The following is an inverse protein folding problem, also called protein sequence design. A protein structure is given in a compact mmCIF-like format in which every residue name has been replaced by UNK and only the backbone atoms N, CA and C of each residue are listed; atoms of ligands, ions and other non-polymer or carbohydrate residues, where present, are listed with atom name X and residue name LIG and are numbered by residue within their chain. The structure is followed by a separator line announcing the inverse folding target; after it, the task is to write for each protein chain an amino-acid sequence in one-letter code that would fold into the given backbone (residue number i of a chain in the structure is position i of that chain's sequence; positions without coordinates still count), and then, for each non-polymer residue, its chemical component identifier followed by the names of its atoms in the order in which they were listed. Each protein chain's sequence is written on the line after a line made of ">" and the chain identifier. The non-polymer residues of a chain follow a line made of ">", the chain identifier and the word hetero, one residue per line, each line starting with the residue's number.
data_IF_645037347371
#
_entry.id   IF_645037347371
#
_cell.length_a   1.000
_cell.length_b   1.000
_cell.length_c   1.000
_cell.angle_alpha   90.00
_cell.angle_beta   90.00
_cell.angle_gamma   90.00
#
_symmetry.space_group_name_H-M   'P 1'
#
loop_
_entity.id
_entity.type
_entity.pdbx_description
1 polymer ?
#
# COMPACT_ATOMS: atom_id res chain seq x y z
N UNK A 1 -11.99 -4.38 8.77
CA UNK A 1 -11.85 -4.24 7.50
C UNK A 1 -11.57 -3.32 6.37
N UNK A 2 -10.37 -2.97 6.00
CA UNK A 2 -10.52 -1.49 5.48
C UNK A 2 -9.75 -1.53 4.25
N UNK A 3 -10.51 -1.21 3.18
CA UNK A 3 -9.64 -1.06 1.65
C UNK A 3 -8.35 -0.72 1.60
N UNK A 4 -8.19 0.22 2.01
CA UNK A 4 -6.84 0.88 1.92
C UNK A 4 -5.45 0.49 2.67
N UNK A 5 -4.19 0.60 2.10
CA UNK A 5 -3.05 0.46 3.14
C UNK A 5 -2.66 1.53 3.95
N UNK A 6 -1.87 0.90 4.71
CA UNK A 6 -1.13 2.28 5.64
C UNK A 6 0.03 2.48 5.58
N UNK A 7 0.78 3.93 5.54
CA UNK A 7 2.13 4.24 4.58
C UNK A 7 2.45 5.14 5.93
N UNK A 8 1.27 5.48 6.57
CA UNK A 8 1.65 6.29 7.76
C UNK A 8 0.38 8.09 7.78
N UNK A 9 0.01 7.75 6.38
CA UNK A 9 -1.12 8.84 6.39
C UNK A 9 -2.77 8.98 7.04
N UNK A 10 -2.57 7.74 7.41
CA UNK A 10 -3.88 7.74 8.43
C UNK A 10 -5.04 7.05 8.03
N UNK A 11 -4.99 6.43 6.65
CA UNK A 11 -6.01 5.81 5.97
C UNK A 11 -6.66 4.92 6.67
N UNK A 12 -6.23 3.84 7.80
CA UNK A 12 -6.50 3.22 8.49
C UNK A 12 -7.29 3.73 9.79
N UNK A 13 -7.09 4.31 10.15
CA UNK A 13 -7.82 5.46 11.15
C UNK A 13 -9.06 6.34 10.62
N UNK A 14 -8.81 6.95 9.42
CA UNK A 14 -9.84 7.90 8.60
C UNK A 14 -11.02 6.76 8.59
N UNK A 15 -10.59 5.36 7.61
CA UNK A 15 -11.85 4.91 7.47
C UNK A 15 -12.30 3.67 8.51
N UNK A 16 -11.58 3.42 10.06
CA UNK A 16 -11.93 3.32 10.73
C UNK A 16 -13.35 3.96 11.36
N UNK A 17 -12.59 5.66 11.30
CA UNK A 17 -14.04 6.35 12.09
C UNK A 17 -15.34 6.96 11.34
N UNK A 18 -14.95 6.30 10.09
CA UNK A 18 -16.39 6.09 9.08
C UNK A 18 -17.40 5.25 9.25
N UNK A 19 -16.85 4.00 9.37
CA UNK A 19 -17.33 2.54 9.85
C UNK A 19 -17.97 2.54 11.82
N UNK A 20 -17.30 2.87 12.07
CA UNK A 20 -17.36 3.14 13.46
C UNK A 20 -18.41 4.13 14.24
N UNK A 21 -18.34 5.21 13.50
CA UNK A 21 -19.46 6.38 13.56
C UNK A 21 -21.03 6.03 13.01
N UNK A 22 -21.33 5.30 12.38
CA UNK A 22 -23.26 4.76 11.55
C UNK A 22 -22.45 3.32 11.88
N UNK A 23 -22.10 2.79 13.08
CA UNK A 23 -22.12 1.45 13.75
C UNK A 23 -21.94 1.83 15.25
N UNK A 24 -22.23 2.55 16.04
CA UNK A 24 -22.00 3.41 17.14
C UNK A 24 -21.64 2.08 17.97
N UNK A 25 -19.91 1.98 17.45
CA UNK A 25 -19.49 1.22 18.69
C UNK A 25 -18.52 2.02 19.63
N UNK A 26 -17.85 1.74 20.87
CA UNK A 26 -17.15 2.15 21.70
C UNK A 26 -15.30 2.27 20.24
N UNK A 27 -14.99 3.44 20.38
CA UNK A 27 -13.66 3.76 19.76
C UNK A 27 -12.43 2.83 20.10
N UNK A 28 -12.48 2.89 21.27
CA UNK A 28 -11.23 1.90 22.24
C UNK A 28 -11.48 0.49 21.99
N UNK A 29 -11.98 0.00 21.21
CA UNK A 29 -12.62 -1.23 21.19
C UNK A 29 -12.48 -2.24 19.46
N UNK A 30 -11.78 -0.65 18.92
CA UNK A 30 -11.78 -1.12 17.69
C UNK A 30 -10.39 -1.82 16.96
N UNK A 31 -10.44 -3.13 16.53
CA UNK A 31 -8.91 -3.14 15.59
C UNK A 31 -9.19 -3.18 14.29
N UNK A 32 -8.35 -2.49 13.33
CA UNK A 32 -8.16 -2.59 12.09
C UNK A 32 -7.21 -3.30 11.51
N UNK A 33 -7.92 -4.34 10.19
CA UNK A 33 -7.09 -4.82 9.17
C UNK A 33 -7.03 -4.26 7.87
N UNK A 34 -6.12 -4.63 7.19
CA UNK A 34 -5.92 -4.01 5.82
C UNK A 34 -6.77 -5.33 5.17
N UNK A 35 -7.59 -4.65 3.88
CA UNK A 35 -7.98 -5.64 3.01
C UNK A 35 -7.21 -6.85 2.33
N UNK A 36 -7.53 -8.04 2.68
CA UNK A 36 -6.75 -9.08 1.40
C UNK A 36 -7.27 -8.71 0.22
N UNK A 37 -6.38 -9.02 -1.38
CA UNK A 37 -6.98 -8.98 -2.57
C UNK A 37 -8.09 -9.20 -2.50
N UNK A 38 -9.15 -8.34 -3.22
CA UNK A 38 -10.30 -9.03 -3.32
C UNK A 38 -11.31 -7.60 -4.15
N UNK A 39 -11.70 -8.06 -5.62
CA UNK A 39 -12.69 -7.09 -5.71
C UNK A 39 -13.38 -6.14 -5.15
N UNK A 40 -14.64 -6.51 -4.12
CA UNK A 40 -14.78 -5.26 -3.08
C UNK A 40 -14.36 -4.09 -3.06
N UNK A 41 -13.08 -4.36 -2.73
CA UNK A 41 -12.38 -3.07 -2.14
C UNK A 41 -11.03 -2.68 -3.28
N UNK A 42 -11.81 -2.59 -4.63
CA UNK A 42 -11.47 -1.56 -5.63
C UNK A 42 -11.47 -0.30 -5.26
N UNK A 43 -10.28 0.57 -5.69
CA UNK A 43 -10.62 2.35 -5.54
C UNK A 43 -10.66 2.90 -6.53
N UNK A 44 -11.73 2.91 -7.09
CA UNK A 44 -11.97 3.71 -8.56
C UNK A 44 -11.54 5.20 -8.60
N UNK A 45 -11.93 6.12 -7.35
CA UNK A 45 -10.76 7.53 -7.34
C UNK A 45 -9.82 7.24 -7.43
N UNK A 46 -8.74 6.14 -7.41
CA UNK A 46 -7.26 6.24 -7.08
C UNK A 46 -6.73 5.70 -8.93
N UNK A 47 -7.48 4.60 -9.58
CA UNK A 47 -7.34 3.99 -10.88
C UNK A 47 -8.89 4.13 -11.60
N UNK A 48 -8.49 5.00 -13.09
CA UNK A 48 -9.99 4.48 -13.68
C UNK A 48 -10.23 2.55 -13.96
N UNK A 49 -8.83 2.14 -13.92
CA UNK A 49 -9.13 0.93 -14.56
C UNK A 49 -9.57 -0.23 -12.92
N UNK A 50 -10.27 0.54 -12.23
CA UNK A 50 -10.90 -0.12 -10.80
C UNK A 50 -9.62 -1.34 -10.61
N UNK A 51 -8.94 -0.66 -9.95
CA UNK A 51 -7.77 -1.22 -9.30
C UNK A 51 -7.40 -1.22 -7.61
N UNK A 52 -7.40 -2.38 -7.18
CA UNK A 52 -7.21 -2.31 -5.38
C UNK A 52 -6.15 -1.94 -5.08
N UNK A 53 -6.05 -0.46 -5.08
CA UNK A 53 -4.68 0.58 -5.04
C UNK A 53 -4.98 1.95 -4.02
N UNK A 54 -4.21 1.94 -3.23
CA UNK A 54 -4.11 2.73 -2.66
C UNK A 54 -3.21 4.40 -2.85
N UNK A 55 -3.48 5.30 -3.32
CA UNK A 55 -3.06 6.13 -4.21
C UNK A 55 -4.37 7.51 -4.04
N UNK A 56 -3.63 8.56 -5.12
CA UNK A 56 -4.52 9.57 -5.28
C UNK A 56 -5.21 10.52 -4.18
N UNK A 57 -4.54 10.72 -3.00
CA UNK A 57 -5.36 11.32 -1.99
C UNK A 57 -6.90 10.60 -2.15
N UNK A 58 -7.29 8.93 -2.61
CA UNK A 58 -9.37 8.95 -2.65
C UNK A 58 -9.29 8.05 -1.24
N UNK A 59 -8.41 7.91 -0.63
CA UNK A 59 -9.02 6.72 0.51
C UNK A 59 -10.00 7.12 1.39
N UNK A 60 -10.16 8.50 1.49
CA UNK A 60 -11.41 8.99 2.18
C UNK A 60 -12.65 9.30 1.19
N UNK A 61 -12.46 9.94 0.29
CA UNK A 61 -12.98 10.49 -0.65
C UNK A 61 -13.84 9.81 -1.38
N UNK A 62 -13.36 8.60 -1.58
CA UNK A 62 -13.96 7.07 -2.64
C UNK A 62 -14.61 6.53 -1.59
N UNK A 63 -14.06 6.16 -0.68
CA UNK A 63 -14.92 5.20 0.25
C UNK A 63 -15.78 5.85 1.38
N UNK A 64 -16.00 7.31 1.23
CA UNK A 64 -16.65 7.73 2.74
C UNK A 64 -17.99 7.49 2.33
N UNK A 65 -18.90 7.22 1.11
CA UNK A 65 -20.56 6.57 1.50
C UNK A 65 -20.40 5.46 1.81
N UNK A 66 -19.49 4.54 1.11
CA UNK A 66 -19.88 2.92 1.08
C UNK A 66 -19.48 2.73 2.12
N UNK A 67 -18.22 2.94 3.19
CA UNK A 67 -18.12 2.60 4.41
C UNK A 67 -19.06 2.97 5.06
N UNK A 68 -19.77 4.22 5.09
CA UNK A 68 -20.70 4.80 6.17
C UNK A 68 -21.82 3.68 5.72
N UNK A 69 -22.51 3.24 4.86
CA UNK A 69 -23.55 2.38 4.82
C UNK A 69 -23.59 1.41 5.18
N UNK A 70 -22.06 0.74 4.94
CA UNK A 70 -21.77 -0.61 5.45
C UNK A 70 -21.49 -0.26 6.97
N UNK A 71 -21.56 0.31 7.94
CA UNK A 71 -21.79 0.88 9.20
C UNK A 71 -22.79 1.06 9.83
N UNK A 72 -23.81 1.53 8.97
CA UNK A 72 -25.59 2.27 9.76
C UNK A 72 -26.59 0.99 8.75
N UNK A 73 -25.58 -0.12 7.64
CA UNK A 73 -26.61 -1.34 7.49
C UNK A 73 -26.16 -2.36 8.80
N UNK A 74 -24.97 -2.26 9.17
CA UNK A 74 -24.62 -3.52 10.34
C UNK A 74 -25.66 -2.89 11.27
N UNK A 75 -26.01 -1.43 11.84
CA UNK A 75 -26.34 -1.33 12.90
C UNK A 75 -27.88 -1.53 12.69
N UNK A 76 -28.43 -1.77 11.77
CA UNK A 76 -29.93 -1.79 11.49
C UNK A 76 -29.83 -3.72 11.50
N UNK A 77 -28.93 -3.88 10.85
CA UNK A 77 -29.48 -5.49 11.05
C UNK A 77 -29.51 -5.81 12.42
N UNK A 78 -28.24 -5.54 13.58
CA UNK A 78 -28.37 -5.42 15.27
C UNK A 78 -29.10 -5.39 15.83
N UNK A 79 -29.94 -4.17 15.19
CA UNK A 79 -31.34 -3.50 15.82
C UNK A 79 -32.14 -4.09 15.38
N UNK A 80 -32.53 -4.77 14.29
CA UNK A 80 -33.89 -5.77 14.04
C UNK A 80 -33.60 -6.58 14.41
N UNK A 81 -32.53 -7.64 15.05
CA UNK A 81 -32.19 -9.02 15.56
C UNK A 81 -32.27 -8.79 17.10
N UNK A 82 -32.25 -7.80 17.55
CA UNK A 82 -32.30 -7.16 19.22
C UNK A 82 -34.04 -7.19 19.07
N UNK A 83 -34.51 -6.39 18.41
CA UNK A 83 -36.40 -6.07 18.33
C UNK A 83 -36.74 -7.79 18.00
N UNK A 84 -36.31 -8.57 17.05
CA UNK A 84 -37.28 -9.73 16.75
C UNK A 84 -36.72 -10.90 18.21
N UNK A 85 -35.72 -11.01 18.84
CA UNK A 85 -35.14 -11.36 20.24
C UNK A 85 -36.11 -11.12 21.23
N UNK A 86 -36.35 -9.93 20.92
CA UNK A 86 -37.62 -8.89 22.39
C UNK A 86 -38.93 -9.18 22.14
N UNK A 87 -38.94 -9.43 20.89
CA UNK A 87 -40.59 -9.47 20.54
C UNK A 87 -41.22 -8.36 20.81
N UNK A 88 -40.14 -6.93 20.27
CA UNK A 88 -40.77 -5.31 20.58
C UNK A 88 -40.75 -4.55 19.37
N UNK A 89 -41.19 -3.78 19.43
CA UNK A 89 -41.08 -3.19 17.95
C UNK A 89 -39.56 -2.17 17.89
N UNK A 90 -38.80 -2.50 16.12
CA UNK A 90 -37.43 -1.36 16.06
C UNK A 90 -37.44 -0.37 16.52
N UNK A 91 -38.57 0.38 16.55
CA UNK A 91 -38.32 1.79 16.53
C UNK A 91 -38.17 2.65 17.95
N UNK A 92 -38.34 1.64 19.40
CA UNK A 92 -37.72 1.48 20.45
C UNK A 92 -36.64 1.18 20.79
N UNK A 93 -35.96 0.36 19.99
CA UNK A 93 -34.39 -0.28 20.05
C UNK A 93 -33.70 1.01 19.69
N UNK A 94 -32.51 1.18 20.75
CA UNK A 94 -31.40 2.31 19.95
C UNK A 94 -29.94 1.69 20.63
N UNK A 95 -29.41 1.71 19.18
CA UNK A 95 -27.35 1.29 19.30
C UNK A 95 -26.26 2.33 19.71
N UNK A 96 -26.27 1.95 20.74
CA UNK A 96 -24.87 2.84 21.36
C UNK A 96 -23.66 1.89 21.86
N UNK A 97 -22.73 2.58 21.82
CA UNK A 97 -21.52 1.96 22.25
C UNK A 97 -21.38 0.60 22.41
N UNK A 98 -21.98 0.09 21.29
CA UNK A 98 -21.74 -1.53 20.75
C UNK A 98 -22.08 -2.27 21.19
N UNK A 99 -23.70 -1.51 21.76
CA UNK A 99 -25.08 -2.47 22.75
C UNK A 99 -26.39 -2.31 21.85
N UNK A 100 -27.41 -2.57 22.26
CA UNK A 100 -28.49 -2.26 21.15
C UNK A 100 -29.40 -2.39 22.96
N UNK A 101 -30.31 -1.15 23.18
CA UNK A 101 -31.08 -0.80 24.49
C UNK A 101 -32.53 -1.05 24.01
N UNK A 102 -33.29 -1.36 24.38
CA UNK A 102 -34.63 -1.20 24.46
C UNK A 102 -34.96 -0.45 25.17
N UNK A 103 -35.65 0.72 24.68
CA UNK A 103 -35.54 1.84 26.12
C UNK A 103 -36.64 1.68 27.04
N UNK A 104 -37.86 1.14 26.81
CA UNK A 104 -38.91 1.11 27.14
C UNK A 104 -38.86 -0.01 28.39
N UNK A 105 -38.42 -0.82 28.34
CA UNK A 105 -37.65 -2.38 29.68
C UNK A 105 -36.38 -1.93 30.59
N UNK A 106 -35.68 -1.08 29.53
CA UNK A 106 -33.98 -1.20 29.79
C UNK A 106 -32.97 -2.10 29.86
N UNK A 107 -34.25 -3.24 28.94
CA UNK A 107 -32.74 -4.45 28.73
C UNK A 107 -31.94 -3.89 27.38
N UNK A 108 -30.74 -4.49 27.15
CA UNK A 108 -29.81 -4.67 26.58
C UNK A 108 -29.06 -5.56 25.90
N UNK A 109 -28.35 -5.73 25.03
CA UNK A 109 -27.86 -7.19 23.82
C UNK A 109 -26.46 -6.53 23.50
N UNK A 110 -25.29 -7.07 23.62
CA UNK A 110 -24.19 -6.41 23.40
C UNK A 110 -24.24 -7.22 21.74
N UNK A 111 -23.52 -6.37 20.88
CA UNK A 111 -23.20 -6.75 19.25
C UNK A 111 -23.00 -8.48 18.89
N UNK A 112 -22.00 -8.67 19.85
CA UNK A 112 -21.59 -10.16 20.20
C UNK A 112 -22.59 -10.99 19.92
N UNK A 113 -23.82 -11.09 21.21
CA UNK A 113 -25.02 -11.50 21.75
C UNK A 113 -25.51 -11.72 19.86
N UNK A 114 -25.31 -10.94 19.04
CA UNK A 114 -26.99 -10.27 17.89
C UNK A 114 -25.67 -10.86 16.83
N UNK A 115 -24.43 -11.04 16.74
CA UNK A 115 -23.92 -11.30 15.30
C UNK A 115 -24.82 -12.85 14.50
N UNK A 116 -24.91 -13.91 15.14
CA UNK A 116 -25.19 -14.73 14.43
C UNK A 116 -26.91 -14.48 13.98
N UNK A 117 -27.50 -14.08 14.81
CA UNK A 117 -29.35 -13.51 14.52
C UNK A 117 -29.24 -12.73 13.10
N UNK A 118 -28.17 -11.64 13.23
CA UNK A 118 -27.98 -10.49 12.35
C UNK A 118 -27.61 -10.93 11.18
N UNK A 119 -26.71 -12.06 11.06
CA UNK A 119 -25.81 -12.35 9.79
C UNK A 119 -26.86 -12.85 8.85
N UNK A 120 -28.13 -13.51 9.53
CA UNK A 120 -29.00 -14.49 8.88
C UNK A 120 -29.99 -12.99 8.07
N UNK A 121 -29.60 -11.78 8.01
CA UNK A 121 -30.83 -11.03 7.70
C UNK A 121 -29.97 -10.37 6.33
N UNK A 122 -30.87 -10.02 5.50
CA UNK A 122 -30.40 -9.43 4.47
C UNK A 122 -29.90 -7.86 4.92
N UNK A 123 -28.76 -7.03 4.06
CA UNK A 123 -28.76 -5.85 4.39
C UNK A 123 -29.90 -5.09 3.69
N UNK A 124 -29.72 -3.83 4.55
CA UNK A 124 -31.02 -2.63 3.96
C UNK A 124 -30.04 -1.94 2.53
N UNK A 125 -31.30 -2.24 1.87
CA UNK A 125 -30.90 -1.31 0.18
C UNK A 125 -30.12 0.19 0.46
N UNK A 126 -30.85 0.76 1.39
CA UNK A 126 -30.55 1.90 1.78
C UNK A 126 -30.48 2.33 3.49
N UNK A 127 -29.66 1.93 3.93
CA UNK A 127 -29.52 2.61 5.71
C UNK A 127 -29.41 3.87 5.81
N UNK A 128 -29.94 4.21 6.92
CA UNK A 128 -30.09 5.98 7.66
C UNK A 128 -28.73 6.17 7.91
N UNK A 129 -28.22 6.91 7.23
CA UNK A 129 -26.56 7.86 7.50
C UNK A 129 -27.08 8.71 8.98
N UNK A 130 -25.86 8.91 9.59
CA UNK A 130 -25.80 10.08 10.62
C UNK A 130 -26.33 11.29 9.60
N UNK A 131 -26.73 12.76 10.10
CA UNK A 131 -25.96 13.84 9.54
C UNK A 131 -25.21 14.26 10.28
N UNK A 132 -24.12 15.65 9.91
CA UNK A 132 -23.21 16.13 10.35
C UNK A 132 -22.97 16.14 12.18
N UNK A 133 -24.30 17.00 12.58
CA UNK A 133 -24.87 17.27 13.39
C UNK A 133 -24.52 16.03 14.95
N UNK A 134 -25.16 14.77 14.03
CA UNK A 134 -24.90 13.56 14.67
C UNK A 134 -23.48 12.81 14.87
N UNK A 135 -22.30 13.34 14.75
CA UNK A 135 -21.20 12.87 14.61
C UNK A 135 -20.89 12.63 15.70
N UNK A 136 -19.92 11.70 15.81
CA UNK A 136 -19.44 11.86 17.74
C UNK A 136 -17.79 11.54 17.14
N UNK A 137 -17.59 11.47 16.38
CA UNK A 137 -16.28 10.92 16.21
C UNK A 137 -14.97 11.48 14.55
N UNK A 138 -16.15 11.37 13.43
CA UNK A 138 -16.07 12.40 12.74
C UNK A 138 -16.05 13.68 12.90
N UNK A 139 -14.82 14.33 12.35
CA UNK A 139 -14.55 16.05 12.77
C UNK A 139 -13.64 15.86 13.86
N UNK A 140 -13.60 15.00 14.75
CA UNK A 140 -13.05 15.25 16.22
C UNK A 140 -11.66 14.44 15.95
N UNK A 141 -11.19 15.60 16.90
CA UNK A 141 -9.31 14.64 17.49
C UNK A 141 -9.43 13.64 17.99
N UNK A 142 -9.29 12.79 17.29
CA UNK A 142 -8.79 11.66 17.66
C UNK A 142 -7.47 10.87 17.36
N UNK A 143 -6.93 9.87 18.01
CA UNK A 143 -5.76 9.60 18.15
C UNK A 143 -5.61 8.50 17.27
N UNK A 144 -4.40 8.55 16.42
CA UNK A 144 -4.34 7.25 15.31
C UNK A 144 -4.06 6.11 15.60
N UNK A 145 -4.28 4.71 15.38
CA UNK A 145 -5.08 3.91 16.16
C UNK A 145 -3.90 3.18 16.40
N UNK A 146 -2.60 3.24 14.95
CA UNK A 146 -1.30 2.34 15.29
C UNK A 146 -0.66 3.23 16.08
N UNK A 147 -0.05 3.99 16.89
CA UNK A 147 0.63 5.20 17.93
C UNK A 147 0.90 4.50 18.12
N UNK A 148 0.23 3.64 19.76
CA UNK A 148 0.57 2.94 20.52
C UNK A 148 1.71 1.75 20.30
N UNK A 149 1.39 0.99 18.98
CA UNK A 149 2.67 -0.18 18.46
C UNK A 149 3.67 0.53 17.98
N UNK A 150 3.26 1.75 17.36
CA UNK A 150 4.65 2.50 16.48
C UNK A 150 5.49 3.21 17.41
N UNK A 151 5.08 3.50 18.89
CA UNK A 151 6.14 4.04 19.54
C UNK A 151 6.70 3.00 20.46
N UNK A 152 5.65 1.98 20.86
CA UNK A 152 6.21 0.71 21.61
C UNK A 152 7.25 0.02 20.74
N UNK A 153 7.32 0.11 19.17
CA UNK A 153 8.45 -0.90 18.48
C UNK A 153 7.59 -2.58 18.33
N UNK A 154 6.47 -2.44 18.64
CA UNK A 154 5.40 -3.24 18.43
C UNK A 154 4.83 -3.56 16.79
N UNK A 155 4.64 -2.36 16.00
CA UNK A 155 4.42 -2.10 14.86
C UNK A 155 5.02 -3.14 13.74
N UNK A 156 4.60 -3.97 13.06
CA UNK A 156 4.68 -4.96 11.91
C UNK A 156 4.96 -4.71 10.84
N UNK A 157 6.12 -4.23 10.57
CA UNK A 157 6.18 -3.38 8.88
C UNK A 157 6.93 -5.19 7.82
N UNK A 158 6.88 -4.52 6.85
CA UNK A 158 7.21 -5.59 6.05
C UNK A 158 8.68 -6.19 6.12
N UNK A 159 9.07 -5.22 6.43
CA UNK A 159 10.84 -5.70 6.83
C UNK A 159 11.15 -6.46 8.00
N UNK A 160 10.05 -6.60 8.90
CA UNK A 160 9.93 -7.08 10.35
C UNK A 160 9.09 -8.22 10.57
N UNK A 161 8.77 -8.91 8.92
CA UNK A 161 8.29 -10.24 8.79
C UNK A 161 9.46 -11.30 9.07
N UNK A 162 8.71 -12.80 9.94
CA UNK A 162 9.87 -13.32 10.19
C UNK A 162 9.08 -15.12 10.08
N UNK A 163 9.15 -15.76 9.19
CA UNK A 163 9.00 -17.09 8.84
C UNK A 163 9.51 -18.26 9.34
N UNK A 164 9.12 -19.77 10.12
CA UNK A 164 10.43 -20.27 10.10
C UNK A 164 10.77 -20.88 8.54
N UNK A 165 12.46 -21.16 9.21
CA UNK A 165 12.99 -21.81 7.93
C UNK A 165 13.40 -20.44 6.88
N UNK A 166 12.95 -19.61 6.90
CA UNK A 166 13.02 -18.17 6.50
C UNK A 166 14.50 -17.67 6.08
N UNK A 167 15.33 -16.99 4.70
CA UNK A 167 16.30 -17.03 3.84
C UNK A 167 16.26 -15.57 4.25
N UNK A 168 17.19 -14.96 3.92
CA UNK A 168 17.30 -13.28 3.24
C UNK A 168 18.28 -13.30 1.70
N UNK A 169 17.75 -12.64 1.28
CA UNK A 169 18.04 -12.37 0.20
C UNK A 169 18.38 -10.27 0.18
N UNK A 170 19.46 -10.14 -1.15
CA UNK A 170 19.43 -8.66 -1.28
C UNK A 170 19.81 -8.47 -2.95
N UNK A 171 19.54 -8.18 -3.10
CA UNK A 171 19.76 -7.78 -5.11
C UNK A 171 20.29 -6.40 -5.90
N UNK A 172 21.26 -6.79 -6.54
CA UNK A 172 21.81 -6.37 -7.23
C UNK A 172 21.46 -5.85 -9.09
N UNK A 173 20.84 -4.28 -9.46
CA UNK A 173 19.98 -4.40 -10.58
C UNK A 173 20.85 -3.64 -11.41
N UNK A 174 20.26 -3.75 -12.85
CA UNK A 174 20.90 -2.79 -13.76
C UNK A 174 20.52 -1.62 -13.27
N UNK A 175 21.81 -0.30 -13.12
CA UNK A 175 21.77 0.98 -13.11
C UNK A 175 21.35 1.88 -14.22
N UNK A 176 21.18 1.02 -15.08
CA UNK A 176 19.79 1.82 -16.86
C UNK A 176 19.29 0.81 -16.71
N UNK A 177 17.67 1.21 -16.78
CA UNK A 177 16.35 0.85 -17.11
C UNK A 177 16.37 -0.25 -18.47
N UNK A 178 15.62 -1.02 -18.03
CA UNK A 178 16.06 -2.16 -19.40
C UNK A 178 17.73 -3.03 -19.95
N UNK A 179 18.84 -2.35 -19.25
CA UNK A 179 19.88 -3.25 -19.14
C UNK A 179 19.92 -4.64 -18.47
N UNK A 180 20.84 -5.57 -19.42
CA UNK A 180 20.94 -7.18 -18.73
C UNK A 180 21.95 -7.45 -17.85
N UNK A 181 21.93 -8.35 -17.19
CA UNK A 181 23.09 -8.89 -16.47
C UNK A 181 24.03 -9.41 -17.81
N UNK A 182 25.54 -8.95 -17.46
CA UNK A 182 26.55 -9.60 -18.94
C UNK A 182 26.95 -10.96 -18.34
N UNK A 183 27.52 -10.31 -17.13
CA UNK A 183 28.25 -11.72 -16.01
C UNK A 183 28.25 -11.21 -14.41
N UNK A 184 28.68 -12.56 -13.48
CA UNK A 184 28.83 -12.30 -12.11
C UNK A 184 29.91 -13.36 -12.15
N UNK A 185 30.69 -13.30 -10.78
CA UNK A 185 31.21 -14.53 -9.86
C UNK A 185 30.59 -15.50 -8.61
N UNK A 186 29.60 -15.91 -9.39
CA UNK A 186 28.85 -17.01 -9.03
C UNK A 186 29.72 -17.60 -7.70
N UNK A 187 30.41 -18.25 -7.98
CA UNK A 187 31.63 -19.04 -7.37
C UNK A 187 32.11 -18.25 -6.11
N UNK A 188 33.02 -16.79 -6.06
CA UNK A 188 32.77 -16.05 -5.52
C UNK A 188 31.78 -15.86 -4.74
N UNK A 189 30.66 -15.43 -4.79
CA UNK A 189 29.71 -15.14 -4.07
C UNK A 189 29.22 -16.22 -2.95
N UNK A 190 29.09 -17.99 -3.75
CA UNK A 190 28.99 -18.90 -2.91
C UNK A 190 30.34 -19.70 -2.03
N UNK A 191 31.74 -18.86 -1.88
CA UNK A 191 32.29 -19.01 -1.20
C UNK A 191 32.13 -18.24 0.28
N UNK A 192 31.56 -17.43 0.57
CA UNK A 192 30.85 -16.86 1.48
C UNK A 192 30.12 -17.01 2.44
N UNK A 193 30.38 -17.29 3.81
CA UNK A 193 29.90 -18.03 4.80
C UNK A 193 28.44 -17.75 4.97
N UNK A 194 27.50 -18.79 4.77
CA UNK A 194 26.48 -18.48 4.65
C UNK A 194 25.41 -18.51 3.88
N UNK A 195 26.10 -17.63 2.53
CA UNK A 195 25.23 -17.62 1.43
C UNK A 195 24.77 -19.25 0.88
N UNK A 196 23.49 -19.23 0.56
CA UNK A 196 23.00 -20.34 0.27
C UNK A 196 22.78 -20.53 -1.47
N UNK A 197 22.17 -19.45 -2.31
CA UNK A 197 22.43 -19.31 -3.64
C UNK A 197 22.36 -18.19 -4.28
N UNK A 198 22.73 -18.22 -5.58
CA UNK A 198 22.73 -16.92 -6.39
C UNK A 198 21.51 -17.12 -7.38
N UNK A 199 20.25 -16.07 -7.30
CA UNK A 199 19.45 -16.36 -8.44
C UNK A 199 19.05 -15.04 -9.48
N UNK A 200 18.96 -15.33 -10.64
CA UNK A 200 18.85 -14.39 -11.82
C UNK A 200 17.41 -13.96 -11.76
N UNK A 201 17.03 -12.16 -11.44
CA UNK A 201 15.71 -11.96 -11.04
C UNK A 201 15.43 -10.63 -12.33
N UNK A 202 14.19 -10.53 -12.94
CA UNK A 202 14.24 -9.28 -13.95
C UNK A 202 15.53 -8.34 -13.81
N UNK A 203 15.93 -7.90 -14.68
CA UNK A 203 17.15 -6.72 -14.74
C UNK A 203 18.17 -6.80 -13.76
N UNK A 204 18.25 -8.09 -12.91
CA UNK A 204 19.33 -8.28 -11.83
C UNK A 204 19.90 -9.45 -11.35
N UNK A 205 20.39 -9.45 -10.22
CA UNK A 205 20.68 -10.94 -9.46
C UNK A 205 20.22 -10.52 -8.14
N UNK A 206 19.83 -11.82 -7.39
CA UNK A 206 19.71 -11.71 -6.09
C UNK A 206 21.02 -13.15 -5.04
N UNK A 207 21.53 -12.42 -4.41
CA UNK A 207 22.19 -13.47 -3.61
C UNK A 207 21.21 -13.46 -2.00
N UNK A 208 21.29 -15.45 -1.67
CA UNK A 208 20.53 -15.30 -0.97
C UNK A 208 21.23 -16.03 0.19
N UNK A 209 20.91 -15.73 1.60
CA UNK A 209 21.95 -16.22 2.54
C UNK A 209 21.18 -16.44 3.87
N UNK A 210 21.45 -17.19 5.12
CA UNK A 210 20.71 -17.11 6.18
C UNK A 210 20.88 -16.28 7.21
N UNK A 211 21.17 -15.04 6.58
CA UNK A 211 21.16 -13.44 7.00
C UNK A 211 21.41 -12.31 5.69
N UNK A 212 20.76 -11.53 6.52
CA UNK A 212 20.90 -9.87 5.32
C UNK A 212 22.47 -9.65 5.51
N UNK A 213 23.17 -9.84 6.43
CA UNK A 213 24.55 -9.28 6.53
C UNK A 213 25.64 -10.34 5.26
N UNK A 214 24.82 -11.75 5.34
CA UNK A 214 25.87 -12.77 4.79
C UNK A 214 25.32 -12.49 2.94
N UNK A 215 24.11 -12.62 2.68
CA UNK A 215 23.59 -12.08 1.25
C UNK A 215 24.26 -10.77 0.99
N UNK A 216 24.56 -9.77 1.66
CA UNK A 216 25.27 -8.65 1.41
C UNK A 216 26.76 -8.78 0.94
N UNK A 217 27.33 -9.81 2.07
CA UNK A 217 29.07 -10.04 1.56
C UNK A 217 28.89 -10.87 0.47
N UNK A 218 27.80 -11.90 0.28
CA UNK A 218 27.60 -12.73 -0.98
C UNK A 218 27.54 -11.62 -2.37
N UNK A 219 26.77 -10.19 -2.14
CA UNK A 219 26.46 -9.32 -3.41
C UNK A 219 27.89 -8.81 -3.58
N UNK A 220 29.11 -8.41 -2.72
CA UNK A 220 29.65 -7.64 -2.69
C UNK A 220 30.81 -8.47 -3.30
N UNK A 221 30.85 -9.86 -3.22
CA UNK A 221 31.94 -10.72 -3.49
C UNK A 221 31.41 -11.08 -5.38
N UNK A 222 30.02 -10.99 -6.03
CA UNK A 222 29.90 -11.16 -6.81
C UNK A 222 29.80 -10.52 -8.31
N UNK A 223 29.87 -9.04 -8.18
CA UNK A 223 31.03 -8.31 -8.77
C UNK A 223 29.43 -8.34 -9.47
N UNK A 224 28.21 -7.97 -10.06
CA UNK A 224 27.80 -8.26 -11.18
C UNK A 224 28.26 -7.13 -12.13
N UNK A 225 28.50 -8.03 -13.56
CA UNK A 225 28.22 -6.57 -14.71
C UNK A 225 27.24 -6.64 -15.46
N UNK A 226 26.80 -5.28 -15.86
CA UNK A 226 25.38 -4.79 -16.61
C UNK A 226 25.97 -4.49 -17.81
N UNK A 227 25.12 -4.41 -18.89
CA UNK A 227 25.28 -3.99 -20.40
C UNK A 227 23.41 -3.72 -20.59
N UNK A 228 23.63 -2.79 -21.99
CA UNK A 228 22.22 -2.25 -22.50
C UNK A 228 21.81 -1.25 -21.73
N UNK A 229 20.45 -1.40 -21.87
CA UNK A 229 19.44 -0.70 -21.86
C UNK A 229 18.70 0.54 -22.47
N UNK A 230 17.41 1.01 -22.58
CA UNK A 230 17.01 2.09 -23.36
C UNK A 230 17.43 3.33 -23.15
N UNK A 231 17.84 3.09 -21.49
CA UNK A 231 18.18 4.87 -20.98
C UNK A 231 19.68 4.83 -21.09
N UNK A 232 20.22 4.22 -21.85
CA UNK A 232 22.13 4.42 -21.84
C UNK A 232 22.07 5.42 -22.61
N UNK A 233 22.93 6.34 -21.51
CA UNK A 233 23.81 7.92 -22.21
C UNK A 233 22.54 9.17 -22.04
N UNK A 234 21.32 8.83 -21.16
CA UNK A 234 20.69 9.68 -20.49
C UNK A 234 21.40 10.24 -19.13
N UNK A 235 21.16 11.69 -19.31
CA UNK A 235 21.44 12.24 -17.87
C UNK A 235 20.37 13.57 -17.80
N UNK A 236 20.91 13.98 -16.46
CA UNK A 236 19.46 15.10 -15.80
C UNK A 236 19.85 16.30 -16.90
N UNK A 237 20.89 16.49 -17.55
CA UNK A 237 21.72 18.01 -18.01
C UNK A 237 20.65 17.77 -19.52
N UNK A 238 20.56 16.70 -20.07
CA UNK A 238 20.11 16.44 -21.26
C UNK A 238 18.55 16.55 -21.38
N UNK A 239 17.88 15.47 -20.31
CA UNK A 239 16.71 15.97 -20.11
C UNK A 239 15.95 17.02 -19.98
N UNK A 240 16.75 18.29 -18.82
CA UNK A 240 16.59 19.76 -18.46
C UNK A 240 16.47 20.71 -20.14
N UNK A 241 18.11 20.18 -20.75
CA UNK A 241 17.72 20.84 -22.26
C UNK A 241 16.53 20.61 -23.02
N UNK A 242 16.00 18.99 -23.54
CA UNK A 242 15.13 18.92 -23.81
C UNK A 242 13.82 19.17 -23.28
N UNK A 243 13.28 19.72 -22.13
CA UNK A 243 12.28 19.96 -21.60
C UNK A 243 12.19 21.74 -22.21
N UNK A 244 13.37 22.33 -21.51
CA UNK A 244 13.35 23.57 -21.56
C UNK A 244 13.27 24.03 -23.54
N UNK A 245 13.88 23.22 -24.03
CA UNK A 245 13.58 23.81 -26.18
C UNK A 245 12.25 23.28 -25.94
N UNK A 246 11.28 22.37 -25.61
CA UNK A 246 9.87 21.92 -26.07
C UNK A 246 8.94 23.53 -25.14
N UNK A 247 9.82 23.55 -24.45
CA UNK A 247 8.89 25.10 -23.60
C UNK A 247 8.98 26.19 -24.48
N UNK A 248 10.43 26.28 -24.99
CA UNK A 248 10.26 27.66 -25.92
C UNK A 248 9.94 27.21 -26.94
N UNK A 249 9.66 26.32 -27.97
CA UNK A 249 8.79 25.72 -29.00
C UNK A 249 7.36 26.02 -28.55
N UNK A 250 6.40 25.87 -27.66
CA UNK A 250 5.43 26.54 -27.12
C UNK A 250 5.24 28.19 -26.79
N UNK A 251 5.72 29.15 -27.24
CA UNK A 251 6.04 30.18 -26.70
C UNK A 251 6.04 30.68 -25.40
N UNK A 252 5.98 31.90 -25.38
CA UNK A 252 4.82 32.58 -24.49
C UNK A 252 3.18 32.86 -24.99
N UNK A 253 2.65 33.53 -23.70
CA UNK A 253 1.35 34.52 -23.72
C UNK A 253 1.58 35.23 -24.12
N UNK A 254 0.83 36.42 -24.63
CA UNK A 254 1.09 37.61 -24.42
C UNK A 254 0.42 38.05 -23.28
N UNK A 255 0.73 38.69 -22.54
CA UNK A 255 -0.13 39.28 -20.84
C UNK A 255 0.42 41.01 -20.96
N UNK A 256 -1.19 41.36 -21.36
CA UNK A 256 -1.20 42.86 -21.28
C UNK A 256 -1.66 43.10 -19.53
N UNK A 257 -0.25 43.68 -18.94
CA UNK A 257 -0.50 44.39 -17.25
C UNK A 257 0.49 45.18 -17.03
N UNK A 258 0.22 45.79 -15.86
CA UNK A 258 1.52 46.70 -15.45
C UNK A 258 2.70 46.42 -14.95
N UNK A 259 2.61 45.37 -14.23
CA UNK A 259 3.87 44.38 -14.26
C UNK A 259 3.78 42.96 -14.54
N UNK A 260 4.59 42.49 -15.14
CA UNK A 260 4.83 41.03 -15.55
C UNK A 260 5.77 40.65 -15.12
N UNK A 261 5.76 39.28 -14.72
CA UNK A 261 6.69 38.27 -14.03
C UNK A 261 6.73 37.09 -14.49
N UNK A 262 7.73 36.59 -14.99
CA UNK A 262 8.43 35.53 -16.30
C UNK A 262 8.81 34.77 -14.93
N UNK A 263 8.67 33.72 -14.45
CA UNK A 263 9.32 32.42 -13.64
C UNK A 263 9.68 30.76 -14.27
N UNK A 264 10.34 29.98 -14.00
CA UNK A 264 10.36 29.20 -14.43
C UNK A 264 10.67 28.31 -13.54
N UNK A 265 10.50 27.03 -12.90
CA UNK A 265 10.57 25.93 -11.96
C UNK A 265 11.06 24.60 -12.83
N UNK A 266 11.92 24.09 -12.38
CA UNK A 266 12.70 22.64 -13.02
C UNK A 266 12.81 21.49 -11.49
N UNK A 267 12.41 20.61 -11.92
CA UNK A 267 12.75 19.77 -10.80
C UNK A 267 13.36 18.65 -11.26
N UNK A 268 14.37 17.98 -10.84
CA UNK A 268 14.88 16.77 -11.27
C UNK A 268 14.41 15.24 -11.37
N UNK A 269 14.58 15.00 -11.59
CA UNK A 269 13.93 12.89 -11.31
C UNK A 269 14.52 12.88 -9.90
N UNK A 270 13.57 12.65 -8.91
CA UNK A 270 14.09 12.32 -7.22
C UNK A 270 13.12 10.75 -7.29
N UNK A 271 14.05 10.41 -6.22
CA UNK A 271 13.92 9.22 -5.29
C UNK A 271 12.77 9.30 -4.41
N UNK A 272 12.21 8.18 -4.58
CA UNK A 272 11.14 8.59 -3.45
C UNK A 272 11.65 8.35 -1.60
N UNK A 273 12.63 7.68 -1.69
CA UNK A 273 13.26 7.76 -0.40
C UNK A 273 12.29 7.57 1.01
N UNK A 274 11.70 6.38 1.01
CA UNK A 274 11.32 5.80 1.82
C UNK A 274 11.65 5.30 2.99
N UNK A 275 11.59 5.46 4.34
CA UNK A 275 12.23 5.05 5.52
C UNK A 275 12.69 3.96 5.16
N UNK A 276 11.84 2.97 5.24
CA UNK A 276 12.09 1.46 5.07
C UNK A 276 11.73 1.04 3.70
N UNK A 277 13.85 0.63 3.43
CA UNK A 277 13.92 0.19 1.66
C UNK A 277 13.00 -0.61 1.01
N UNK A 278 12.89 -0.86 0.16
CA UNK A 278 12.44 -1.96 -0.87
C UNK A 278 12.33 -3.12 -0.17
N UNK A 279 11.16 -3.81 0.46
CA UNK A 279 11.44 -5.46 0.69
C UNK A 279 10.05 -5.96 0.46
N UNK A 280 9.96 -7.31 0.34
CA UNK A 280 8.83 -8.03 0.30
C UNK A 280 9.52 -9.65 1.13
N UNK A 281 8.27 -10.09 1.55
CA UNK A 281 8.55 -11.88 1.83
C UNK A 281 7.92 -12.66 1.28
N UNK A 282 8.28 -14.05 0.41
CA UNK A 282 7.35 -15.02 -0.24
C UNK A 282 7.91 -16.16 0.06
N UNK A 283 6.68 -17.04 -0.19
CA UNK A 283 6.57 -18.16 0.35
C UNK A 283 6.02 -18.98 -0.48
N UNK A 284 6.89 -19.81 -1.75
CA UNK A 284 5.88 -20.22 -2.79
C UNK A 284 6.56 -22.05 -2.66
N UNK A 285 5.38 -22.71 -2.81
CA UNK A 285 5.60 -23.80 -2.54
C UNK A 285 5.27 -24.44 -3.77
N UNK A 286 4.87 -25.95 -4.00
CA UNK A 286 4.52 -26.84 -5.04
C UNK A 286 3.08 -25.87 -5.54
N UNK A 287 2.27 -25.93 -4.71
CA UNK A 287 0.54 -25.70 -4.95
C UNK A 287 0.27 -24.32 -4.35
N UNK A 288 1.16 -23.55 -3.76
CA UNK A 288 0.76 -22.16 -2.84
C UNK A 288 2.05 -20.98 -3.27
N UNK A 289 1.24 -19.72 -3.18
CA UNK A 289 1.90 -18.68 -2.79
C UNK A 289 1.52 -17.78 -1.86
N UNK A 290 2.44 -17.62 -0.75
CA UNK A 290 2.14 -16.39 0.32
C UNK A 290 2.97 -15.40 0.37
N UNK A 291 2.46 -14.19 0.23
CA UNK A 291 3.07 -12.87 0.08
C UNK A 291 2.96 -11.74 1.50
N UNK A 292 4.10 -11.47 1.66
CA UNK A 292 3.95 -10.12 2.79
C UNK A 292 4.65 -8.89 2.44
N UNK A 293 4.05 -8.43 1.69
CA UNK A 293 4.42 -6.56 1.29
C UNK A 293 4.20 -5.33 1.89
N UNK A 294 4.69 -4.41 2.08
CA UNK A 294 4.54 -2.93 2.10
C UNK A 294 4.19 -2.48 1.01
N UNK A 295 2.91 -3.16 0.22
CA UNK A 295 2.36 -2.37 -1.16
C UNK A 295 0.86 -1.23 -0.89
N UNK A 296 0.95 -0.56 -2.10
CA UNK A 296 0.06 0.41 -2.24
C UNK A 296 -0.88 -0.17 -3.04
N UNK A 297 -0.60 -1.14 -3.28
CA UNK A 297 -1.24 -2.10 -4.90
C UNK A 297 -1.53 -3.43 -4.78
N UNK A 298 -2.68 -4.47 -4.01
CA UNK A 298 -2.80 -5.58 -3.67
C UNK A 298 -2.86 -6.43 -5.04
N UNK A 299 -3.62 -5.98 -6.35
CA UNK A 299 -3.73 -5.82 -7.55
C UNK A 299 -2.85 -6.25 -7.86
N UNK A 300 -1.81 -5.38 -8.17
CA UNK A 300 -0.29 -5.57 -8.86
C UNK A 300 0.56 -6.64 -8.38
N UNK A 301 0.29 -6.72 -7.14
CA UNK A 301 1.03 -7.81 -6.64
C UNK A 301 0.21 -8.70 -6.55
N UNK A 302 -0.57 -9.32 -7.21
CA UNK A 302 -1.77 -10.62 -7.50
C UNK A 302 -1.33 -11.10 -9.05
N UNK A 303 -1.78 -9.65 -9.34
CA UNK A 303 -1.38 -10.03 -11.04
C UNK A 303 0.52 -10.54 -11.25
N UNK A 304 1.45 -9.78 -10.84
CA UNK A 304 2.74 -10.28 -10.60
C UNK A 304 2.94 -11.70 -10.16
N UNK A 305 2.24 -12.02 -8.85
CA UNK A 305 2.33 -13.49 -8.19
C UNK A 305 1.92 -14.29 -9.40
N UNK A 306 0.77 -14.56 -10.07
CA UNK A 306 0.03 -15.11 -11.07
C UNK A 306 1.11 -15.34 -12.28
N UNK A 307 1.86 -14.56 -12.75
CA UNK A 307 2.23 -14.27 -13.92
C UNK A 307 3.48 -14.71 -13.83
N UNK A 308 4.57 -14.59 -12.10
CA UNK A 308 5.81 -15.46 -11.76
C UNK A 308 5.39 -16.91 -11.64
N UNK A 309 4.41 -17.79 -10.58
CA UNK A 309 4.06 -18.77 -10.43
C UNK A 309 3.53 -19.62 -10.97
N UNK A 310 2.48 -18.89 -12.21
CA UNK A 310 1.55 -19.71 -13.14
C UNK A 310 0.09 -19.82 -11.96
N UNK A 311 -0.02 -19.66 -11.24
CA UNK A 311 -0.84 -20.43 -9.95
C UNK A 311 -2.24 -19.66 -10.29
N UNK A 312 -3.31 -20.09 -10.19
CA UNK A 312 -5.16 -19.45 -9.83
C UNK A 312 -4.39 -18.36 -8.40
N UNK A 313 -5.42 -17.63 -8.70
CA UNK A 313 -6.04 -16.54 -7.77
C UNK A 313 -6.45 -16.80 -6.08
N UNK A 314 -6.77 -18.38 -5.90
CA UNK A 314 -6.85 -18.92 -4.81
C UNK A 314 -5.98 -19.96 -3.98
N UNK A 315 -4.84 -19.80 -5.06
CA UNK A 315 -3.25 -20.38 -4.69
C UNK A 315 -2.55 -19.45 -4.19
N UNK A 316 -3.39 -17.85 -4.23
CA UNK A 316 -2.42 -16.81 -3.48
C UNK A 316 -2.85 -16.42 -2.60
N UNK A 317 -1.89 -15.73 -1.58
CA UNK A 317 -2.56 -14.94 -0.77
C UNK A 317 -1.75 -13.99 -0.64
N UNK A 318 -2.20 -12.75 -0.31
CA UNK A 318 -1.02 -11.31 -0.19
C UNK A 318 -1.40 -10.53 1.22
N UNK A 319 -0.66 -10.51 2.30
CA UNK A 319 -0.56 -10.20 3.73
C UNK A 319 -0.25 -8.68 3.34
N UNK A 320 -0.85 -7.33 3.10
CA UNK A 320 -0.13 -6.25 3.15
C UNK A 320 -0.23 -5.50 4.54
N UNK A 321 1.22 -5.62 4.96
CA UNK A 321 2.12 -5.23 5.97
C UNK A 321 1.72 -3.68 6.37
N UNK A 322 2.48 -2.84 7.57
CA UNK A 322 2.14 -1.39 7.58
C UNK A 322 3.36 -1.26 6.69
N UNK A 323 3.12 0.04 6.18
CA UNK A 323 4.64 0.49 5.19
C UNK A 323 4.85 1.67 6.15
N UNK A 324 6.45 1.12 5.63
CA UNK A 324 7.60 2.62 6.51
C UNK A 324 7.69 3.71 5.40
N UNK A 325 6.64 4.60 4.40
CA UNK A 325 6.58 5.19 3.86
C UNK A 325 6.25 4.56 2.59
N UNK A 326 6.02 5.35 1.81
CA UNK A 326 5.64 4.94 -0.14
C UNK A 326 5.46 6.09 -0.81
N UNK A 327 4.99 6.98 -0.61
CA UNK A 327 4.94 8.54 -1.53
C UNK A 327 4.54 8.06 -3.13
N UNK A 328 4.57 6.86 -3.43
CA UNK A 328 3.92 6.22 -4.62
C UNK A 328 4.98 5.23 -5.06
N UNK A 329 5.75 4.77 -4.70
CA UNK A 329 6.89 3.86 -4.91
C UNK A 329 6.35 2.64 -4.56
N UNK A 330 5.62 1.93 -3.78
CA UNK A 330 5.20 0.90 -3.50
C UNK A 330 3.85 0.62 -4.30
N UNK A 331 3.27 1.76 -4.89
CA UNK A 331 2.13 1.02 -6.07
C UNK A 331 3.00 0.26 -7.01
N UNK A 332 4.42 0.29 -7.61
CA UNK A 332 5.22 -0.79 -8.33
C UNK A 332 5.09 -1.93 -7.81
N UNK A 333 5.56 -2.78 -8.66
CA UNK A 333 5.07 -4.41 -7.89
C UNK A 333 7.06 -4.99 -7.76
N UNK A 334 8.10 -4.76 -8.75
CA UNK A 334 9.22 -4.72 -8.84
C UNK A 334 9.37 -5.37 -7.98
N UNK A 335 9.65 -5.31 -6.39
CA UNK A 335 10.06 -5.89 -5.32
C UNK A 335 8.91 -6.89 -4.82
N UNK A 336 7.89 -7.26 -5.28
CA UNK A 336 7.60 -8.10 -5.04
C UNK A 336 7.69 -9.56 -6.01
N UNK A 337 7.69 -9.21 -7.25
CA UNK A 337 8.28 -9.90 -8.43
C UNK A 337 9.70 -10.32 -8.01
N UNK A 338 10.65 -9.85 -7.41
CA UNK A 338 11.71 -10.35 -7.17
C UNK A 338 11.74 -11.46 -5.87
N UNK A 339 11.07 -11.00 -4.76
CA UNK A 339 11.19 -11.86 -3.47
C UNK A 339 10.32 -13.07 -4.20
N UNK A 340 8.73 -13.26 -5.08
CA UNK A 340 8.07 -14.48 -5.76
C UNK A 340 9.16 -15.35 -6.23
N UNK A 341 9.92 -14.77 -7.69
CA UNK A 341 11.06 -15.19 -8.18
C UNK A 341 12.01 -15.81 -7.61
N UNK A 342 12.31 -15.30 -6.52
CA UNK A 342 13.68 -16.06 -5.86
C UNK A 342 13.44 -17.49 -4.65
N UNK A 343 11.93 -16.92 -4.42
CA UNK A 343 11.16 -17.98 -3.43
C UNK A 343 10.77 -19.30 -4.07
N UNK A 344 10.10 -19.05 -5.32
CA UNK A 344 9.98 -19.98 -6.30
C UNK A 344 10.99 -20.96 -6.67
N UNK A 345 12.39 -20.42 -6.90
CA UNK A 345 13.42 -21.20 -7.27
C UNK A 345 14.00 -21.85 -6.15
N UNK A 346 13.98 -21.66 -4.56
CA UNK A 346 14.32 -22.23 -3.77
C UNK A 346 13.52 -22.69 -2.62
N UNK A 347 11.70 -22.43 -3.21
CA UNK A 347 10.60 -23.42 -2.33
C UNK A 347 10.99 -23.74 -0.67
N UNK A 348 11.50 -22.30 -0.81
CA UNK A 348 11.39 -21.96 0.74
C UNK A 348 10.94 -20.27 1.11
N UNK A 349 10.85 -20.02 2.08
CA UNK A 349 10.50 -18.63 2.27
C UNK A 349 11.84 -17.65 2.03
N UNK A 350 11.36 -16.41 1.78
CA UNK A 350 12.58 -15.69 1.27
C UNK A 350 12.20 -14.41 1.62
N UNK A 351 12.87 -13.33 2.58
CA UNK A 351 12.63 -12.34 2.73
C UNK A 351 13.62 -11.55 1.60
N UNK A 352 13.35 -11.04 0.49
CA UNK A 352 14.44 -9.87 -0.10
C UNK A 352 14.07 -8.29 0.58
N UNK A 353 15.45 -7.76 0.43
CA UNK A 353 15.56 -6.90 1.05
C UNK A 353 16.41 -5.75 -0.01
N UNK A 354 16.20 -4.61 0.10
CA UNK A 354 17.17 -3.89 -1.19
C UNK A 354 18.54 -3.14 0.02
N UNK A 355 19.35 -2.94 -0.59
CA UNK A 355 20.10 -2.12 0.59
C UNK A 355 19.48 -0.18 -0.08
N UNK A 356 20.04 0.51 0.75
CA UNK A 356 19.64 2.36 0.71
C UNK A 356 20.30 2.76 -0.65
N UNK A 357 21.53 1.97 -0.53
CA UNK A 357 22.11 2.32 -2.14
C UNK A 357 21.30 1.89 -3.38
N UNK A 358 20.84 0.41 -3.48
CA UNK A 358 20.04 -0.22 -4.60
C UNK A 358 18.63 0.41 -4.73
N UNK A 359 17.91 0.93 -3.34
CA UNK A 359 16.99 1.58 -3.31
C UNK A 359 16.98 2.88 -4.27
N UNK A 360 17.85 4.07 -3.80
CA UNK A 360 18.23 4.73 -4.29
C UNK A 360 18.30 5.53 -5.68
N UNK A 361 19.54 4.35 -6.47
CA UNK A 361 20.29 3.81 -7.85
C UNK A 361 18.95 3.34 -8.79
N UNK A 362 18.53 2.40 -7.95
CA UNK A 362 17.24 1.58 -8.89
C UNK A 362 15.69 1.97 -8.42
N UNK A 363 15.20 2.65 -9.13
CA UNK A 363 13.64 3.17 -8.56
C UNK A 363 13.10 3.67 -9.73
N UNK A 364 11.35 3.36 -9.27
CA UNK A 364 10.16 4.59 -10.39
C UNK A 364 10.51 6.33 -9.90
N UNK A 365 11.34 6.82 -10.63
CA UNK A 365 11.41 7.58 -9.97
C UNK A 365 10.28 8.73 -10.40
N UNK A 366 10.18 9.51 -9.56
CA UNK A 366 9.53 10.99 -10.20
C UNK A 366 10.12 11.52 -10.80
N UNK A 367 9.16 11.74 -11.82
CA UNK A 367 9.89 12.19 -13.33
C UNK A 367 9.89 14.16 -13.43
N UNK A 368 11.03 13.66 -13.87
CA UNK A 368 11.63 15.24 -13.85
C UNK A 368 10.65 16.31 -14.48
N UNK A 369 10.14 17.22 -14.41
CA UNK A 369 9.12 18.46 -14.97
C UNK A 369 9.94 19.92 -15.05
N UNK A 370 10.06 20.71 -16.10
CA UNK A 370 9.71 22.34 -15.65
C UNK A 370 8.50 22.83 -16.50
N UNK A 371 8.18 24.06 -15.67
CA UNK A 371 7.60 24.88 -15.75
C UNK A 371 7.60 26.27 -15.97
N UNK A 372 6.84 26.77 -16.73
CA UNK A 372 7.04 28.65 -16.97
C UNK A 372 5.57 28.74 -16.78
N UNK A 373 5.62 30.05 -16.05
CA UNK A 373 4.35 30.80 -15.81
C UNK A 373 5.12 32.22 -16.08
N UNK A 374 3.96 32.83 -16.54
CA UNK A 374 3.52 34.61 -16.65
C UNK A 374 2.48 34.83 -15.60
N UNK A 375 2.87 35.76 -15.14
CA UNK A 375 1.82 36.15 -13.94
C UNK A 375 1.79 38.40 -14.46
N UNK A 376 0.49 38.55 -14.64
CA UNK A 376 0.56 39.94 -14.64
C UNK A 376 -0.61 40.05 -13.71
N UNK A 377 0.16 41.38 -13.15
CA UNK A 377 -0.28 42.12 -11.73
C UNK A 377 -1.00 43.44 -12.28
N UNK A 378 -2.11 43.24 -12.18
CA UNK A 378 -2.81 44.74 -11.99
C UNK A 378 -2.30 45.37 -10.15
N UNK A 379 -3.23 46.65 -10.84
CA UNK A 379 -3.22 47.64 -9.70
C UNK A 379 -4.25 47.48 -8.48
N UNK A 380 -5.08 46.96 -8.77
CA UNK A 380 -6.13 46.27 -8.00
C UNK A 380 -6.11 45.34 -7.01
#
# INVERSE_FOLDING_TARGET
>A
IVPSSEMGQQAHTGQAMLVAEELEVDWETIRVLTAPYHSEFINPGADPRGLQVTGGSTSISTFWEKLRQVGAGTREMLTSAASQQWGVPVDECKAENGQIFHTPSGRSLNYGQLVIAASKMSPPDSPVLKTSDQFRLIGKPILKLHTPARVSGTAQYGIDVRRPGMLFATVSQSPVFGGQVKSYDEAAAKAVKGVEAVVPIPNGVAVVADSTWHAKQGLDALKPQFEGGESVGLDGAKASAKLRATLDELGKAEISADTVLDVEYELPYLHHATMEPMNCTAHVTADSCEIWAPTQSQESSMETAKEVTGFSEEQISIHTTLLGGAFGRRAEWDFVTQAVTVSKELQKPVQVIWSREEDTQHGFYRTTSMSRYQVGLGKD
#
